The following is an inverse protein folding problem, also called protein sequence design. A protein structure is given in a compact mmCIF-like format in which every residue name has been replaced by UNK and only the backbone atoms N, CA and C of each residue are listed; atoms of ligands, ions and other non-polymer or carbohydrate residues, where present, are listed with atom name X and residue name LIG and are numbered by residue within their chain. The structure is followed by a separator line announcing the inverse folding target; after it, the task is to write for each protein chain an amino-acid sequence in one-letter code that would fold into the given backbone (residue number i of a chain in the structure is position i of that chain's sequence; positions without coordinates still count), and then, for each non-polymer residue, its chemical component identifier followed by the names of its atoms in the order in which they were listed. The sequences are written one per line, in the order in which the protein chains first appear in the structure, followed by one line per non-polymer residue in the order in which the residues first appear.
data_IF_622369499081
#
_entry.id   IF_622369499081
#
_cell.length_a   1.000
_cell.length_b   1.000
_cell.length_c   1.000
_cell.angle_alpha   90.00
_cell.angle_beta   90.00
_cell.angle_gamma   90.00
#
_symmetry.space_group_name_H-M   'P 1'
#
loop_
_entity.id
_entity.type
_entity.pdbx_description
1 polymer ?
#
# COMPACT_ATOMS: atom_id res chain seq x y z
N UNK A 1 10.19 -3.16 -5.12
CA UNK A 1 10.72 -4.10 -4.08
C UNK A 1 9.50 -4.21 -2.69
N UNK A 2 9.27 -5.19 -2.45
CA UNK A 2 8.13 -5.23 -1.32
C UNK A 2 9.01 -4.63 0.08
N UNK A 3 8.04 -4.08 0.69
CA UNK A 3 8.32 -3.25 1.64
C UNK A 3 7.60 -3.52 3.19
N UNK A 4 8.07 -2.98 4.27
CA UNK A 4 7.72 -2.87 5.98
C UNK A 4 6.64 -2.22 6.09
N UNK A 5 5.73 -1.94 6.69
CA UNK A 5 5.06 -1.00 7.54
C UNK A 5 5.84 -0.59 8.58
N UNK A 6 6.55 -1.14 9.16
CA UNK A 6 7.69 -1.37 10.67
C UNK A 6 8.61 -0.09 10.38
N UNK A 7 8.78 0.65 11.25
CA UNK A 7 9.95 1.25 11.55
C UNK A 7 11.14 0.37 11.83
N UNK A 8 12.04 0.81 11.60
CA UNK A 8 13.13 -0.54 11.91
C UNK A 8 14.02 0.76 13.54
N UNK A 9 13.78 1.90 13.61
CA UNK A 9 13.86 2.85 14.63
C UNK A 9 12.46 3.05 15.19
N UNK A 10 12.51 3.01 16.38
CA UNK A 10 11.31 3.47 17.44
C UNK A 10 10.28 4.75 17.21
N UNK A 11 10.61 5.80 16.21
CA UNK A 11 10.42 6.93 15.98
C UNK A 11 10.76 7.75 14.49
N UNK A 12 11.38 6.76 13.86
CA UNK A 12 11.70 6.81 12.44
C UNK A 12 10.22 6.51 11.69
N UNK A 13 10.40 7.00 10.22
CA UNK A 13 9.17 6.78 9.75
C UNK A 13 9.82 5.21 8.64
N UNK A 14 8.29 4.31 8.47
CA UNK A 14 8.13 3.30 7.84
C UNK A 14 8.68 3.16 6.53
N UNK A 15 9.69 1.74 6.14
CA UNK A 15 9.80 1.49 4.99
C UNK A 15 9.49 2.11 3.60
N UNK A 16 7.79 1.73 3.84
CA UNK A 16 6.69 1.80 2.63
C UNK A 16 6.71 3.39 2.75
N UNK A 17 6.70 3.83 4.09
CA UNK A 17 6.52 5.79 3.80
C UNK A 17 7.52 6.39 3.32
N UNK A 18 8.77 5.81 3.74
CA UNK A 18 9.68 6.59 3.29
C UNK A 18 10.22 6.45 1.75
N UNK A 19 9.95 4.87 1.32
CA UNK A 19 9.62 5.00 -0.36
C UNK A 19 8.83 5.86 -1.05
N UNK A 20 7.57 6.36 -0.26
CA UNK A 20 6.60 7.47 -0.87
C UNK A 20 6.97 8.81 -0.93
N UNK A 21 7.70 9.37 0.35
CA UNK A 21 7.87 10.62 0.48
C UNK A 21 9.02 10.57 -0.02
N UNK A 22 10.16 10.37 -0.66
CA UNK A 22 11.24 10.01 -1.52
C UNK A 22 10.98 9.98 -2.87
N UNK A 23 9.71 9.45 -3.31
CA UNK A 23 9.88 9.34 -4.45
C UNK A 23 9.54 10.72 -5.68
N UNK A 24 10.20 11.24 -6.28
CA UNK A 24 10.07 12.29 -7.39
C UNK A 24 10.01 11.51 -8.65
N UNK A 25 9.19 10.68 -9.15
CA UNK A 25 8.66 10.34 -10.50
C UNK A 25 8.12 11.76 -10.54
N UNK A 26 8.11 12.04 -12.03
CA UNK A 26 7.44 12.97 -12.51
C UNK A 26 7.45 14.15 -12.36
N UNK A 27 8.77 14.74 -11.45
CA UNK A 27 9.05 15.51 -10.87
C UNK A 27 8.22 16.00 -9.43
N UNK A 28 7.22 15.13 -9.10
CA UNK A 28 6.40 15.40 -8.07
C UNK A 28 7.16 14.90 -6.75
N UNK A 29 6.63 15.70 -5.73
CA UNK A 29 7.43 15.53 -4.72
C UNK A 29 6.37 15.51 -3.27
N UNK A 30 4.94 15.08 -3.87
CA UNK A 30 3.86 15.17 -2.98
C UNK A 30 3.33 14.01 -3.01
N UNK A 31 4.23 12.56 -3.14
CA UNK A 31 3.82 11.48 -3.05
C UNK A 31 3.75 10.64 -1.53
N UNK A 32 2.73 10.23 -1.47
CA UNK A 32 2.27 9.42 -0.15
C UNK A 32 2.21 7.99 -0.26
N UNK A 33 2.39 6.98 0.95
CA UNK A 33 1.49 5.76 0.92
C UNK A 33 0.03 6.44 1.18
N UNK A 34 -0.89 5.38 0.05
CA UNK A 34 -2.28 5.37 -0.51
C UNK A 34 -3.20 5.00 0.97
N UNK A 35 -4.27 5.49 1.11
CA UNK A 35 -5.26 5.16 2.12
C UNK A 35 -6.15 4.22 1.63
N UNK A 36 -6.71 3.38 2.94
CA UNK A 36 -7.42 2.34 2.39
C UNK A 36 -8.65 2.36 1.13
N UNK A 37 -9.01 3.22 1.46
CA UNK A 37 -10.34 3.60 0.23
C UNK A 37 -9.41 3.63 -0.89
N UNK A 38 -8.25 4.67 -1.40
CA UNK A 38 -7.44 5.34 -2.55
C UNK A 38 -7.59 3.51 -3.40
N UNK A 39 -6.99 2.21 -2.36
CA UNK A 39 -7.00 0.89 -2.77
C UNK A 39 -7.58 0.60 -3.57
N UNK A 40 -8.73 0.46 -2.74
CA UNK A 40 -10.12 -0.36 -2.52
C UNK A 40 -10.50 0.11 -3.99
N UNK A 41 -11.24 1.62 -3.88
CA UNK A 41 -11.39 2.15 -5.51
C UNK A 41 -10.41 1.80 -6.36
N UNK A 42 -9.20 1.94 -6.42
CA UNK A 42 -8.64 1.22 -7.62
C UNK A 42 -9.10 -0.26 -7.89
N UNK A 43 -8.80 -0.78 -7.17
CA UNK A 43 -9.65 -2.47 -7.58
C UNK A 43 -10.97 -2.51 -7.68
N UNK A 44 -11.84 -1.25 -8.01
CA UNK A 44 -13.22 -1.39 -8.63
C UNK A 44 -12.97 -1.23 -9.60
N UNK A 45 -11.98 -1.03 -10.01
CA UNK A 45 -12.23 -1.34 -11.78
C UNK A 45 -12.14 -2.58 -12.89
N UNK A 46 -11.57 -3.41 -11.44
CA UNK A 46 -11.41 -4.55 -12.21
C UNK A 46 -9.75 -5.21 -12.94
N UNK A 47 -9.06 -6.74 -12.37
CA UNK A 47 -7.92 -6.78 -12.87
C UNK A 47 -7.40 -6.46 -14.15
N UNK A 48 -8.24 -6.66 -15.02
CA UNK A 48 -8.02 -6.59 -16.59
C UNK A 48 -7.35 -4.74 -16.60
N UNK A 49 -8.83 -3.91 -16.05
CA UNK A 49 -8.75 -2.44 -16.45
C UNK A 49 -7.65 -1.96 -15.60
N UNK A 50 -7.22 -2.52 -14.36
CA UNK A 50 -5.99 -1.93 -13.41
C UNK A 50 -4.63 -1.89 -14.09
N UNK A 51 -4.28 -3.53 -14.91
CA UNK A 51 -2.77 -4.06 -15.19
C UNK A 51 -3.21 -3.51 -16.77
N UNK A 52 -4.18 -3.05 -17.33
CA UNK A 52 -4.54 -2.23 -18.77
C UNK A 52 -3.95 -0.72 -18.12
N UNK A 53 -4.14 -0.13 -17.41
CA UNK A 53 -3.70 1.77 -17.21
C UNK A 53 -2.35 1.52 -16.22
N UNK A 54 -1.88 0.48 -15.59
CA UNK A 54 -0.95 0.40 -14.95
C UNK A 54 -0.27 -1.40 -14.63
N UNK A 55 0.57 -0.89 -16.07
CA UNK A 55 0.84 -2.32 -16.51
C UNK A 55 2.13 -2.84 -15.40
N UNK A 56 2.68 -1.86 -15.20
CA UNK A 56 3.45 -2.94 -13.63
C UNK A 56 3.13 -2.50 -12.51
N UNK A 57 1.27 -3.43 -12.29
CA UNK A 57 0.66 -4.04 -11.07
C UNK A 57 1.57 -5.13 -10.88
N UNK A 58 2.15 -5.38 -9.69
CA UNK A 58 2.44 -6.77 -9.36
C UNK A 58 1.35 -7.40 -8.55
N UNK A 59 0.92 -8.79 -9.17
CA UNK A 59 0.12 -9.80 -8.36
C UNK A 59 0.28 -10.29 -7.35
N UNK A 60 0.07 -9.15 -5.86
CA UNK A 60 0.37 -8.94 -4.76
C UNK A 60 -0.72 -8.47 -4.03
N UNK A 61 -0.11 -8.54 -2.63
CA UNK A 61 -1.05 -7.05 -1.91
C UNK A 61 -0.27 -5.97 -2.09
N UNK A 62 -1.07 -5.00 -1.31
CA UNK A 62 -0.73 -3.03 -1.33
C UNK A 62 -0.89 -3.00 -0.18
N UNK A 63 0.16 -2.42 0.67
CA UNK A 63 0.31 -1.67 1.58
C UNK A 63 -0.71 -0.17 1.35
N UNK A 64 -1.68 -0.44 2.61
CA UNK A 64 -2.29 1.17 2.69
C UNK A 64 -1.68 1.75 4.01
N UNK A 65 -2.05 2.99 4.05
CA UNK A 65 -1.98 3.83 5.67
C UNK A 65 -2.44 3.43 6.74
N UNK A 66 -3.48 2.77 6.65
CA UNK A 66 -4.55 2.16 7.63
C UNK A 66 -3.54 1.32 8.79
N UNK A 67 -4.16 1.61 10.02
CA UNK A 67 -3.50 0.79 11.19
C UNK A 67 -5.06 -0.56 10.90
N UNK A 68 -4.75 -1.66 11.42
CA UNK A 68 -6.53 -2.55 11.92
C UNK A 68 -6.88 -1.93 13.09
N UNK A 69 -7.92 -1.17 13.12
CA UNK A 69 -8.76 -1.06 14.07
C UNK A 69 -8.93 -2.15 15.33
N UNK A 70 -9.02 -3.55 15.09
CA UNK A 70 -9.31 -4.39 15.85
C UNK A 70 -7.96 -5.08 16.12
N UNK A 71 -7.29 -4.50 16.33
CA UNK A 71 -5.45 -4.89 17.07
C UNK A 71 -4.95 -4.15 17.85
N UNK A 72 -5.63 -4.21 19.14
CA UNK A 72 -5.13 -3.13 20.12
C UNK A 72 -3.63 -3.36 20.20
N UNK A 73 -2.75 -4.03 19.87
CA UNK A 73 -1.14 -3.92 19.72
C UNK A 73 -0.66 -2.74 18.57
N UNK A 74 -1.75 -2.75 18.06
CA UNK A 74 -0.92 -1.64 17.07
C UNK A 74 0.02 -2.04 16.07
N UNK A 75 -0.03 -3.58 15.76
CA UNK A 75 1.12 -4.14 15.06
C UNK A 75 0.67 -4.84 13.77
N UNK A 76 -0.39 -4.58 13.63
CA UNK A 76 -1.17 -4.97 11.99
C UNK A 76 -1.78 -3.22 11.34
N UNK A 77 -1.26 -3.80 10.18
CA UNK A 77 -2.83 -2.80 9.33
C UNK A 77 -3.15 -3.36 7.81
N UNK A 78 -3.78 -2.72 7.59
CA UNK A 78 -4.60 -2.99 6.01
C UNK A 78 -4.03 -3.44 4.99
N UNK A 79 -3.65 -4.29 3.93
CA UNK A 79 -3.60 -4.13 2.74
C UNK A 79 -4.88 -4.51 1.80
N UNK A 80 -4.77 -4.41 0.61
CA UNK A 80 -5.55 -4.83 -0.37
C UNK A 80 -5.25 -5.65 -1.74
N UNK A 81 -5.54 -6.60 -2.39
CA UNK A 81 -4.96 -7.62 -2.52
C UNK A 81 -5.21 -6.95 -4.19
N UNK A 82 -4.25 -7.23 -4.33
CA UNK A 82 -4.51 -7.00 -6.69
C UNK A 82 -4.15 -8.60 -6.59
N UNK A 83 -4.43 -9.71 -6.55
CA UNK A 83 -4.36 -11.07 -7.01
C UNK A 83 -5.69 -11.75 -7.02
N UNK A 84 -5.67 -12.20 -8.34
CA UNK A 84 -6.45 -12.83 -8.67
C UNK A 84 -7.96 -13.64 -7.90
N UNK A 85 -8.28 -14.80 -7.68
CA UNK A 85 -9.63 -14.67 -6.76
C UNK A 85 -9.45 -14.04 -5.45
N UNK A 86 -9.05 -13.22 -4.76
CA UNK A 86 -8.62 -12.17 -3.59
C UNK A 86 -9.14 -10.90 -4.38
N UNK A 87 -9.10 -10.55 -5.49
CA UNK A 87 -8.53 -9.37 -6.27
C UNK A 87 -10.02 -8.65 -5.27
N UNK A 88 -9.09 -7.16 -4.74
CA UNK A 88 -10.10 -6.14 -4.20
C UNK A 88 -10.53 -6.47 -2.88
N UNK A 89 -9.41 -7.62 -2.10
CA UNK A 89 -10.42 -7.91 -0.57
C UNK A 89 -8.84 -7.26 -0.07
N UNK A 90 -9.94 -6.69 1.09
CA UNK A 90 -8.80 -5.96 2.32
C UNK A 90 -8.30 -7.32 3.43
N UNK A 91 -7.12 -6.90 3.80
CA UNK A 91 -6.82 -8.04 4.88
C UNK A 91 -5.84 -7.08 5.71
N UNK A 92 -5.75 -7.74 6.95
CA UNK A 92 -4.88 -7.16 7.92
C UNK A 92 -3.64 -8.35 8.16
N UNK A 93 -2.57 -7.55 8.02
CA UNK A 93 -1.19 -8.60 7.99
C UNK A 93 -0.26 -7.62 9.26
N UNK A 94 0.49 -8.49 10.11
CA UNK A 94 1.53 -7.79 10.43
C UNK A 94 2.51 -6.50 9.84
N UNK A 95 2.81 -5.55 10.05
CA UNK A 95 3.90 -4.49 10.04
C UNK A 95 5.04 -5.04 9.07
N UNK A 96 5.17 -6.23 10.16
CA UNK A 96 7.01 -6.35 9.37
C UNK A 96 7.07 -7.20 8.14
N UNK A 97 5.49 -7.27 7.88
CA UNK A 97 5.97 -8.13 6.37
C UNK A 97 5.69 -7.08 5.35
N UNK A 98 6.74 -7.98 4.40
CA UNK A 98 6.80 -7.24 3.40
C UNK A 98 5.43 -7.42 2.17
N UNK A 99 4.92 -6.50 1.45
CA UNK A 99 4.12 -5.79 0.55
C UNK A 99 4.33 -5.13 0.13
N UNK A 100 4.05 -4.80 -1.67
CA UNK A 100 4.31 -3.54 -2.30
C UNK A 100 3.71 -2.50 -2.01
N UNK A 101 3.49 -1.17 -2.26
CA UNK A 101 2.75 0.03 -2.25
C UNK A 101 3.10 0.79 -3.79
N UNK A 102 1.86 1.78 -3.74
CA UNK A 102 1.49 2.07 -4.96
C UNK A 102 1.34 3.88 -4.11
N UNK A 103 2.23 4.76 -4.29
CA UNK A 103 2.32 6.01 -4.10
C UNK A 103 1.45 6.59 -4.87
N UNK A 104 1.08 7.40 -4.19
CA UNK A 104 -0.28 8.65 -4.57
C UNK A 104 0.49 9.99 -3.94
N UNK A 105 -0.44 10.53 -4.37
CA UNK A 105 -0.27 12.27 -4.78
C UNK A 105 -1.14 13.14 -3.70
N UNK A 106 -0.35 13.71 -2.62
CA UNK A 106 -1.89 14.63 -2.18
C UNK A 106 -1.94 15.95 -3.32
N UNK A 107 -3.39 15.52 -3.10
CA UNK A 107 -3.85 17.10 -3.73
C UNK A 107 -3.18 18.12 -4.10
#
# INVERSE_FOLDING_TARGET
MPQTLKSPINNVTSEAYSSCASDRTAGKSDWRLPSLIELKKLSMSGENMLTTFFPSTVNDYYWSSWGDENDQTGKTAKAVSFVGGNYGQERSFNKDTRFYVRCVRTR
#
